data_IF_338745394173
#
_entry.id   IF_338745394173
#
_cell.length_a   1.000
_cell.length_b   1.000
_cell.length_c   1.000
_cell.angle_alpha   90.00
_cell.angle_beta   90.00
_cell.angle_gamma   90.00
#
_symmetry.space_group_name_H-M   'P 1'
#
loop_
_entity.id
_entity.type
_entity.pdbx_description
1 polymer ?
#
# COMPACT_ATOMS: atom_id res chain seq x y z
N UNK A 1 -13.29 8.22 14.35
CA UNK A 1 -12.31 7.50 15.50
C UNK A 1 -10.61 7.41 14.86
N UNK A 2 -10.12 7.64 15.52
CA UNK A 2 -8.56 7.76 15.14
C UNK A 2 -8.23 6.00 14.92
N UNK A 3 -7.59 6.01 13.63
CA UNK A 3 -7.20 4.16 13.40
C UNK A 3 -8.75 3.60 12.45
N UNK A 4 -9.71 4.27 12.68
CA UNK A 4 -10.62 3.92 11.51
C UNK A 4 -10.38 4.10 10.45
N UNK A 5 -9.90 5.07 10.17
CA UNK A 5 -9.93 5.83 9.33
C UNK A 5 -8.55 4.91 7.78
N UNK A 6 -7.17 4.48 9.07
CA UNK A 6 -6.38 4.10 8.45
C UNK A 6 -6.62 2.78 7.62
N UNK A 7 -7.78 1.78 8.94
CA UNK A 7 -7.88 0.61 8.90
C UNK A 7 -8.87 0.44 7.60
N UNK A 8 -9.49 1.62 7.36
CA UNK A 8 -10.54 1.94 6.01
C UNK A 8 -9.80 1.66 4.84
N UNK A 9 -8.79 2.74 4.83
CA UNK A 9 -7.75 2.99 4.02
C UNK A 9 -6.96 1.54 3.19
N UNK A 10 -6.72 1.14 4.45
CA UNK A 10 -5.62 -0.23 4.12
C UNK A 10 -6.77 -0.98 3.29
N UNK A 11 -7.88 -1.63 4.06
CA UNK A 11 -9.18 -2.36 3.34
C UNK A 11 -9.45 -1.87 2.18
N UNK A 12 -9.39 -0.48 1.74
CA UNK A 12 -10.15 -0.13 0.45
C UNK A 12 -8.95 -0.33 -0.68
N UNK A 13 -7.41 -0.69 0.18
CA UNK A 13 -6.08 -0.59 -1.02
C UNK A 13 -6.06 -2.16 -1.19
N UNK A 14 -6.67 -3.20 -0.40
CA UNK A 14 -6.42 -4.65 -0.66
C UNK A 14 -7.61 -5.02 -1.12
N UNK A 15 -8.86 -4.31 -1.41
CA UNK A 15 -9.99 -4.91 -1.66
C UNK A 15 -10.13 -5.70 -3.35
N UNK A 16 -10.88 -6.40 -3.65
CA UNK A 16 -10.77 -7.11 -4.55
C UNK A 16 -10.95 -6.52 -5.76
N UNK A 17 -11.53 -4.96 -5.74
CA UNK A 17 -11.62 -4.19 -6.82
C UNK A 17 -10.53 -3.52 -7.12
N UNK A 18 -9.87 -2.87 -6.16
CA UNK A 18 -8.31 -2.49 -6.42
C UNK A 18 -7.20 -3.63 -7.02
N UNK A 19 -7.04 -4.92 -6.28
CA UNK A 19 -6.31 -5.80 -6.66
C UNK A 19 -7.00 -6.36 -8.60
N UNK A 20 -8.06 -5.80 -8.53
CA UNK A 20 -8.31 -6.73 -10.20
C UNK A 20 -8.39 -5.06 -10.88
N UNK A 21 -8.52 -4.00 -10.98
CA UNK A 21 -7.99 -2.59 -11.38
C UNK A 21 -6.08 -2.80 -11.73
N UNK A 22 -6.34 -3.50 -12.79
CA UNK A 22 -4.90 -3.48 -13.19
C UNK A 22 -4.44 -2.34 -13.67
N UNK A 23 -5.63 -1.90 -14.92
CA UNK A 23 -4.82 -0.37 -15.07
C UNK A 23 -5.63 0.76 -14.60
N UNK A 24 -5.75 1.05 -13.50
CA UNK A 24 -6.28 2.37 -12.42
C UNK A 24 -6.21 2.13 -10.85
N UNK A 25 -5.21 1.19 -10.47
CA UNK A 25 -4.67 0.75 -9.68
C UNK A 25 -3.50 1.75 -9.39
N UNK A 26 -2.51 1.73 -8.34
CA UNK A 26 -1.26 2.23 -7.70
C UNK A 26 -0.65 1.46 -9.12
N UNK A 27 0.38 2.33 -9.46
CA UNK A 27 1.67 2.25 -10.70
C UNK A 27 2.64 1.50 -10.33
N UNK A 28 3.15 1.94 -8.85
CA UNK A 28 4.37 1.12 -8.13
C UNK A 28 3.80 -0.46 -8.47
N UNK A 29 2.72 -0.70 -7.99
CA UNK A 29 2.17 -2.24 -7.94
C UNK A 29 2.47 -3.07 -9.12
N UNK A 30 2.44 -2.23 -10.13
CA UNK A 30 2.59 -2.79 -11.84
C UNK A 30 3.86 -2.65 -12.63
N UNK A 31 4.35 -1.41 -12.18
CA UNK A 31 5.80 -0.98 -12.72
C UNK A 31 7.15 -0.65 -11.86
N UNK A 32 6.82 -0.90 -10.73
CA UNK A 32 7.88 -0.49 -9.27
C UNK A 32 9.20 -1.31 -9.83
N UNK A 33 9.62 -2.89 -10.48
CA UNK A 33 10.73 -3.27 -11.34
C UNK A 33 11.32 -2.78 -11.93
N UNK A 34 10.79 -1.80 -13.06
CA UNK A 34 11.04 -1.07 -14.36
C UNK A 34 11.01 0.48 -13.67
N UNK A 35 10.68 0.78 -12.86
CA UNK A 35 11.28 2.10 -12.79
C UNK A 35 12.78 2.97 -12.82
N UNK A 36 13.75 1.66 -12.40
CA UNK A 36 14.77 2.15 -12.43
C UNK A 36 15.19 2.50 -13.73
N UNK A 37 14.70 2.05 -15.14
CA UNK A 37 14.80 2.09 -16.11
C UNK A 37 14.22 2.94 -17.16
N UNK A 38 12.93 3.55 -16.60
CA UNK A 38 12.52 4.42 -17.05
C UNK A 38 13.11 5.76 -16.94
N UNK A 39 12.67 6.74 -17.91
CA UNK A 39 13.25 8.10 -17.95
C UNK A 39 13.11 9.09 -16.93
N UNK A 40 14.13 10.16 -16.46
CA UNK A 40 14.17 10.90 -15.43
C UNK A 40 12.78 11.26 -14.23
N UNK A 41 12.44 11.98 -15.40
CA UNK A 41 11.05 12.14 -15.00
C UNK A 41 10.07 11.38 -15.27
N UNK A 42 9.79 10.68 -15.32
CA UNK A 42 8.84 8.91 -14.96
C UNK A 42 8.88 9.13 -13.55
N UNK A 43 10.46 8.91 -13.44
CA UNK A 43 10.86 8.27 -12.25
C UNK A 43 10.63 9.36 -10.71
N UNK A 44 11.02 10.52 -11.38
CA UNK A 44 10.52 11.61 -10.79
C UNK A 44 9.21 11.59 -10.00
N UNK A 45 8.47 11.58 -10.87
CA UNK A 45 6.79 11.65 -10.65
C UNK A 45 6.75 10.15 -9.99
N UNK A 46 6.54 9.07 -10.13
CA UNK A 46 6.83 8.16 -9.57
C UNK A 46 7.46 8.24 -7.82
N UNK A 47 8.24 8.86 -7.54
CA UNK A 47 9.07 9.09 -6.45
C UNK A 47 8.22 10.33 -5.64
N UNK A 48 7.35 11.60 -6.30
CA UNK A 48 6.28 11.95 -5.68
C UNK A 48 5.60 11.63 -5.22
N UNK A 49 4.62 10.69 -6.31
CA UNK A 49 3.23 10.01 -6.00
C UNK A 49 3.04 8.97 -4.69
N UNK A 50 4.91 8.07 -4.62
CA UNK A 50 4.74 6.99 -3.41
C UNK A 50 5.14 8.20 -1.72
N UNK A 51 5.39 9.55 -2.43
CA UNK A 51 5.71 10.45 -0.86
C UNK A 51 4.37 10.95 -0.90
N UNK A 52 3.09 11.47 -1.24
CA UNK A 52 1.92 11.62 -1.22
C UNK A 52 1.38 10.28 -0.63
N UNK A 53 1.49 8.97 -1.47
CA UNK A 53 0.74 8.11 -0.45
C UNK A 53 1.77 7.97 0.88
N UNK A 54 2.74 7.46 1.17
CA UNK A 54 3.34 7.95 2.65
C UNK A 54 2.66 8.68 3.38
N UNK A 55 2.51 9.96 3.59
CA UNK A 55 1.85 10.88 3.72
C UNK A 55 0.20 10.83 4.18
N UNK A 56 -0.34 10.71 3.14
CA UNK A 56 -1.34 9.94 3.35
C UNK A 56 -1.84 8.88 4.64
N UNK A 57 -1.31 8.03 4.64
CA UNK A 57 -0.77 6.99 5.86
C UNK A 57 -0.62 6.91 7.31
N UNK A 58 0.65 8.28 6.71
CA UNK A 58 0.89 8.64 8.01
C UNK A 58 0.07 9.50 8.62
N UNK A 59 -0.94 10.55 7.79
CA UNK A 59 -1.82 11.59 8.63
C UNK A 59 -2.78 11.12 9.48
N UNK A 60 -3.44 9.00 9.20
CA UNK A 60 -4.04 8.72 10.26
C UNK A 60 -3.47 7.77 11.15
N UNK A 61 -2.45 8.03 11.37
CA UNK A 61 -1.67 7.49 12.38
C UNK A 61 -1.63 8.54 13.57
N UNK A 62 -1.94 7.70 14.93
CA UNK A 62 -2.31 8.43 16.17
C UNK A 62 -1.56 9.48 16.47
N UNK A 63 0.10 9.06 16.38
CA UNK A 63 1.48 9.99 16.18
C UNK A 63 1.47 10.54 15.54
N UNK A 64 0.66 10.93 14.31
CA UNK A 64 1.18 11.68 13.20
C UNK A 64 1.99 12.94 13.92
N UNK A 65 3.04 13.15 13.04
CA UNK A 65 4.21 14.40 13.25
C UNK A 65 5.39 13.67 13.86
N UNK A 66 5.33 12.64 14.67
CA UNK A 66 6.84 12.04 15.05
C UNK A 66 7.57 11.38 13.43
N UNK A 67 9.03 11.46 13.73
CA UNK A 67 9.29 10.09 13.34
C UNK A 67 9.12 9.28 12.75
N UNK A 68 8.96 8.12 14.14
CA UNK A 68 8.66 7.05 13.87
C UNK A 68 6.92 6.85 13.05
N UNK A 69 5.86 7.65 13.17
CA UNK A 69 4.83 7.35 12.71
C UNK A 69 5.21 7.54 11.07
N UNK A 70 6.48 8.43 10.66
CA UNK A 70 6.36 8.49 9.08
C UNK A 70 6.87 7.01 8.89
N UNK A 71 8.06 6.47 9.66
CA UNK A 71 8.73 5.16 9.05
C UNK A 71 7.58 3.98 9.19
N UNK A 72 6.57 3.99 10.09
CA UNK A 72 5.47 3.01 9.88
C UNK A 72 4.75 3.42 8.78
N UNK A 73 4.86 4.41 8.10
CA UNK A 73 3.69 4.77 7.28
C UNK A 73 4.90 3.91 6.13
N UNK A 74 5.52 4.31 5.68
CA UNK A 74 6.74 3.78 4.15
C UNK A 74 6.79 2.60 4.61
N UNK A 75 6.78 1.86 5.93
CA UNK A 75 6.73 0.30 6.05
C UNK A 75 4.97 -0.45 5.34
N UNK A 76 4.48 0.32 5.81
CA UNK A 76 3.28 -0.26 5.51
C UNK A 76 2.82 0.62 4.32
N UNK A 77 3.03 1.33 3.58
CA UNK A 77 3.02 1.62 2.34
C UNK A 77 3.64 0.29 1.07
N UNK A 78 5.05 0.16 1.70
CA UNK A 78 5.53 -0.83 0.89
C UNK A 78 4.74 -2.57 0.99
N UNK A 79 4.54 -2.97 2.10
CA UNK A 79 3.65 -3.80 2.32
C UNK A 79 2.31 -3.93 1.47
N UNK A 80 1.63 -2.62 1.72
CA UNK A 80 0.40 -2.67 0.92
C UNK A 80 0.97 -2.65 -0.56
N UNK A 81 1.73 -2.24 -1.44
CA UNK A 81 2.17 -2.67 -2.47
C UNK A 81 2.83 -3.80 -3.11
N UNK A 82 3.92 -4.34 -2.03
CA UNK A 82 3.95 -5.86 -2.39
C UNK A 82 2.95 -6.56 -2.03
N UNK A 83 2.01 -6.82 -1.20
CA UNK A 83 0.82 -7.17 -1.10
C UNK A 83 -0.09 -7.42 -2.60
N UNK A 84 -0.48 -6.42 -3.05
CA UNK A 84 -0.89 -6.14 -4.28
C UNK A 84 -0.64 -6.87 -5.05
N UNK A 85 1.08 -6.71 -5.50
CA UNK A 85 1.86 -7.33 -6.13
C UNK A 85 1.76 -8.89 -6.61
N UNK A 86 2.12 -9.16 -5.73
CA UNK A 86 1.98 -10.99 -4.96
C UNK A 86 0.99 -11.35 -5.54
N UNK A 87 -0.21 -10.86 -4.79
CA UNK A 87 -1.91 -11.20 -5.21
C UNK A 87 -2.17 -11.16 -6.41
N UNK A 88 -1.52 -9.95 -6.87
CA UNK A 88 -1.69 -10.12 -8.82
C UNK A 88 -0.84 -11.38 -9.76
N UNK A 89 0.25 -11.64 -8.94
CA UNK A 89 0.98 -12.22 -9.72
C UNK A 89 0.55 -14.22 -9.79
N UNK A 90 -0.07 -14.99 -8.85
CA UNK A 90 -0.81 -15.82 -8.48
C UNK A 90 -1.87 -15.94 -9.65
N UNK A 91 -2.37 -16.93 -9.67
CA UNK A 91 -3.65 -17.53 -10.63
C UNK A 91 -4.84 -18.34 -9.53
N UNK A 92 -4.39 -18.76 -8.57
CA UNK A 92 -5.52 -18.80 -6.97
C UNK A 92 -6.11 -17.37 -6.62
N UNK A 93 -7.40 -17.77 -6.96
CA UNK A 93 -8.03 -16.70 -5.91
C UNK A 93 -8.32 -16.85 -4.48
N UNK A 94 -7.57 -18.08 -4.01
CA UNK A 94 -7.63 -18.16 -3.28
C UNK A 94 -6.71 -17.62 -2.07
N UNK A 95 -5.64 -17.78 -2.82
CA UNK A 95 -4.11 -17.80 -2.02
C UNK A 95 -4.21 -15.93 -1.96
N UNK A 96 -4.95 -15.68 -3.23
CA UNK A 96 -4.45 -14.04 -3.57
C UNK A 96 -5.16 -13.16 -2.74
N UNK A 97 -6.47 -13.57 -2.00
CA UNK A 97 -7.64 -13.64 -0.90
C UNK A 97 -6.59 -13.63 0.13
N UNK A 98 -6.05 -14.59 0.33
CA UNK A 98 -5.38 -15.21 1.91
C UNK A 98 -4.16 -14.22 2.11
N UNK A 99 -3.26 -13.74 0.95
CA UNK A 99 -2.03 -12.82 0.98
C UNK A 99 -2.58 -11.46 1.55
N UNK A 100 -3.84 -11.00 0.33
CA UNK A 100 -4.46 -10.16 1.50
C UNK A 100 -4.99 -9.88 3.03
N UNK A 101 -5.68 -10.46 3.30
CA UNK A 101 -6.07 -10.67 4.68
C UNK A 101 -4.60 -11.04 5.52
N UNK A 102 -3.89 -12.08 5.59
CA UNK A 102 -2.82 -12.25 6.05
C UNK A 102 -1.51 -10.59 6.45
N UNK A 103 -2.41 -9.62 5.37
CA UNK A 103 -1.47 -8.07 5.49
C UNK A 103 -2.14 -7.30 6.60
N UNK A 104 -3.41 -7.40 6.07
CA UNK A 104 -4.23 -6.87 6.72
C UNK A 104 -4.39 -7.09 8.31
N UNK A 105 -4.99 -8.65 8.66
CA UNK A 105 -3.86 -8.62 9.98
C UNK A 105 -3.09 -8.59 10.78
N UNK A 106 -1.80 -8.15 9.94
CA UNK A 106 -0.56 -8.06 10.51
C UNK A 106 -0.55 -6.67 11.02
N UNK A 107 -0.59 -5.51 10.26
CA UNK A 107 -1.25 -3.92 9.89
C UNK A 107 -1.88 -3.36 10.82
N UNK A 108 -3.13 -4.00 11.43
CA UNK A 108 -4.27 -3.36 12.25
C UNK A 108 -3.82 -3.49 13.35
N UNK A 109 -3.77 -2.37 13.63
CA UNK A 109 -3.38 -2.47 15.68
C UNK A 109 -4.26 -3.43 15.90
N UNK A 110 -3.83 -4.59 16.75
CA UNK A 110 -4.37 -5.23 17.82
C UNK A 110 -5.44 -4.23 18.53
N UNK A 111 -6.20 -3.97 19.11
CA UNK A 111 -7.01 -3.16 20.02
C UNK A 111 -6.55 -3.81 21.38
N UNK A 112 -5.50 -3.19 22.38
CA UNK A 112 -5.06 -4.07 23.30
C UNK A 112 -6.16 -3.52 24.43
#
# INVERSE_FOLDING_TARGET
PPGQALQAMMQAYLSPQHIGAIETGCPVSALGSEMPRQAPEVRRAATIHIKEMIDLFARQMPDWGQPQAHERAMALVCSLIGTTMVARAVDDPKLSAALCAATLNQLTPKAG
#
